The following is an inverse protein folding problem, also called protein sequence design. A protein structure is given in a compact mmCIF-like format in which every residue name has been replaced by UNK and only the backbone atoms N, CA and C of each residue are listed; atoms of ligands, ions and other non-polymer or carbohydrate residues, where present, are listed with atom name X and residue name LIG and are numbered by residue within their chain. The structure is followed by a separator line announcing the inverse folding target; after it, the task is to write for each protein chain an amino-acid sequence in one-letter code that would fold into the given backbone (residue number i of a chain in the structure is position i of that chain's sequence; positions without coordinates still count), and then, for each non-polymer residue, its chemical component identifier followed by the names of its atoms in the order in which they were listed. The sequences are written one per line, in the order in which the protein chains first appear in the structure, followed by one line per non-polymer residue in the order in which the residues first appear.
data_IF_024418939187
#
_entry.id   IF_024418939187
#
_cell.length_a   1.000
_cell.length_b   1.000
_cell.length_c   1.000
_cell.angle_alpha   90.00
_cell.angle_beta   90.00
_cell.angle_gamma   90.00
#
_symmetry.space_group_name_H-M   'P 1'
#
loop_
_entity.id
_entity.type
_entity.pdbx_description
1 polymer ?
#
# COMPACT_ATOMS: atom_id res chain seq x y z
N UNK A 1 5.25 0.97 -14.84
CA UNK A 1 3.76 1.17 -15.22
C UNK A 1 3.73 2.53 -14.45
N UNK A 2 3.43 3.37 -14.90
CA UNK A 2 3.46 5.20 -14.49
C UNK A 2 2.36 5.30 -13.44
N UNK A 3 2.35 5.57 -12.45
CA UNK A 3 1.05 5.88 -11.42
C UNK A 3 1.24 7.82 -11.56
N UNK A 4 1.89 8.50 -11.42
CA UNK A 4 2.22 9.84 -11.37
C UNK A 4 3.38 10.44 -11.52
N UNK A 5 3.89 11.84 -11.31
CA UNK A 5 5.21 12.42 -11.40
C UNK A 5 5.22 13.54 -10.62
N UNK A 6 6.38 13.53 -9.78
CA UNK A 6 6.54 15.12 -9.37
C UNK A 6 7.62 15.25 -9.46
N UNK A 7 8.09 16.74 -9.86
CA UNK A 7 9.19 17.40 -10.10
C UNK A 7 9.87 16.77 -11.01
N UNK A 8 9.46 16.29 -12.15
CA UNK A 8 10.05 15.53 -12.95
C UNK A 8 10.77 13.87 -12.73
N UNK A 9 10.72 13.36 -11.58
CA UNK A 9 10.27 12.08 -11.41
C UNK A 9 9.21 11.34 -11.42
N UNK A 10 9.77 10.17 -11.76
CA UNK A 10 8.32 9.68 -12.15
C UNK A 10 8.36 8.22 -11.04
N UNK A 11 7.07 8.15 -10.18
CA UNK A 11 6.48 7.22 -9.38
C UNK A 11 5.56 5.99 -10.21
N UNK A 12 6.64 4.90 -10.44
CA UNK A 12 6.14 3.87 -11.12
C UNK A 12 5.94 2.50 -10.15
N UNK A 13 4.80 1.65 -10.37
CA UNK A 13 4.79 0.28 -10.00
C UNK A 13 5.61 -0.30 -10.95
N UNK A 14 7.09 -1.10 -10.39
CA UNK A 14 7.65 -2.35 -11.25
C UNK A 14 6.83 -3.10 -11.23
N UNK A 15 6.93 -4.63 -12.23
CA UNK A 15 6.65 -5.56 -12.12
C UNK A 15 7.42 -6.74 -12.11
N UNK A 16 8.34 -6.55 -12.29
CA UNK A 16 9.97 -7.79 -11.90
C UNK A 16 9.86 -7.94 -10.43
N UNK A 17 9.71 -9.16 -10.03
CA UNK A 17 10.29 -9.55 -8.64
C UNK A 17 9.38 -8.75 -7.39
N UNK A 18 8.34 -7.98 -7.55
CA UNK A 18 7.47 -7.17 -6.50
C UNK A 18 6.65 -8.38 -5.84
N UNK A 19 6.89 -7.75 -4.47
CA UNK A 19 6.36 -8.64 -3.60
C UNK A 19 6.03 -7.82 -2.71
N UNK A 20 5.30 -8.39 -1.64
CA UNK A 20 4.30 -7.65 -0.54
C UNK A 20 5.40 -6.88 0.46
N UNK A 21 5.02 -5.47 1.28
CA UNK A 21 3.75 -4.78 1.10
C UNK A 21 3.49 -4.08 -0.66
N UNK A 22 2.34 -4.06 -0.71
CA UNK A 22 2.68 -3.05 -2.06
C UNK A 22 3.16 -1.71 -1.90
N UNK A 23 4.09 -1.34 -3.06
CA UNK A 23 4.83 -0.43 -3.07
C UNK A 23 5.11 0.31 -4.45
N UNK A 24 5.48 1.71 -4.29
CA UNK A 24 5.99 2.05 -5.87
C UNK A 24 7.30 2.44 -6.03
N UNK A 25 8.12 2.91 -6.71
CA UNK A 25 9.55 3.25 -7.06
C UNK A 25 9.51 4.44 -7.71
N UNK A 26 10.48 5.29 -6.92
CA UNK A 26 11.22 6.56 -8.10
C UNK A 26 12.55 5.64 -8.08
N UNK A 27 12.99 6.13 -9.24
CA UNK A 27 14.42 6.10 -9.78
C UNK A 27 15.04 8.14 -9.93
N UNK A 28 15.60 8.34 -9.02
CA UNK A 28 16.10 10.00 -8.94
C UNK A 28 17.86 9.77 -9.34
N UNK A 29 17.80 8.68 -10.41
CA UNK A 29 19.06 8.57 -11.52
C UNK A 29 20.78 7.85 -10.66
N UNK A 30 20.92 8.74 -9.19
CA UNK A 30 22.03 8.42 -8.23
C UNK A 30 21.43 7.89 -6.85
N UNK A 31 20.08 7.52 -7.18
CA UNK A 31 19.38 6.96 -6.33
C UNK A 31 17.69 6.33 -6.71
N UNK A 32 17.62 5.38 -5.76
CA UNK A 32 16.24 4.97 -5.92
C UNK A 32 15.56 5.19 -4.60
N UNK A 33 14.32 4.99 -4.39
CA UNK A 33 13.51 4.81 -3.00
C UNK A 33 11.98 3.97 -3.61
N UNK A 34 11.43 3.71 -2.54
CA UNK A 34 10.42 2.57 -2.70
C UNK A 34 9.49 3.25 -1.71
N UNK A 35 8.41 3.27 -2.21
CA UNK A 35 7.26 4.18 -1.54
C UNK A 35 6.20 2.74 -0.95
N UNK A 36 5.94 2.61 0.22
CA UNK A 36 4.56 2.01 0.62
C UNK A 36 3.17 2.13 0.57
N UNK A 37 2.52 1.76 -0.10
CA UNK A 37 1.48 2.12 0.57
C UNK A 37 -0.16 0.88 0.72
N UNK A 38 -1.51 0.74 0.95
CA UNK A 38 -1.73 -0.14 1.24
C UNK A 38 -3.14 -0.30 0.91
N UNK A 39 -4.15 -1.59 0.58
CA UNK A 39 -5.06 -1.72 0.19
C UNK A 39 -6.50 -1.63 1.57
N UNK A 40 -5.69 -1.35 2.93
CA UNK A 40 -6.52 -0.87 3.94
C UNK A 40 -6.81 0.63 4.63
N UNK A 41 -5.67 1.21 4.37
CA UNK A 41 -5.82 2.90 4.64
C UNK A 41 -5.16 3.82 3.53
N UNK A 42 -5.43 4.62 3.68
CA UNK A 42 -4.69 5.61 2.99
C UNK A 42 -3.25 6.38 2.44
N UNK A 43 -2.20 6.16 3.95
CA UNK A 43 -1.35 6.69 4.63
C UNK A 43 -0.26 6.18 2.91
N UNK A 44 0.69 6.77 3.14
CA UNK A 44 2.35 6.59 2.59
C UNK A 44 3.57 6.62 3.39
N UNK A 45 3.90 5.10 3.23
CA UNK A 45 5.36 5.28 3.91
C UNK A 45 6.23 5.52 3.40
N UNK A 46 7.83 5.96 3.50
CA UNK A 46 9.08 5.69 2.87
C UNK A 46 9.70 4.41 3.44
N UNK A 47 9.28 3.40 2.62
CA UNK A 47 9.95 2.21 2.98
C UNK A 47 11.48 2.21 3.07
N UNK A 48 12.03 2.62 1.81
CA UNK A 48 13.65 2.62 1.56
C UNK A 48 14.07 3.51 0.44
N UNK A 49 15.81 3.88 0.69
CA UNK A 49 16.50 4.57 -0.24
C UNK A 49 17.50 4.23 -0.19
N UNK A 50 17.93 3.89 -1.05
CA UNK A 50 19.40 2.88 -1.95
C UNK A 50 19.66 4.10 -3.48
N UNK A 51 21.44 4.03 -2.81
CA UNK A 51 21.75 4.15 -1.89
C UNK A 51 21.63 4.86 -0.74
N UNK A 52 21.95 4.62 0.64
CA UNK A 52 21.31 5.80 1.31
C UNK A 52 22.33 6.92 1.86
N UNK A 53 23.56 6.57 0.81
CA UNK A 53 24.65 7.84 1.03
C UNK A 53 24.64 8.98 -0.16
N UNK A 54 23.27 8.60 -0.66
CA UNK A 54 22.93 9.47 -2.08
C UNK A 54 21.30 9.97 -1.54
N UNK A 55 20.89 9.19 -0.70
CA UNK A 55 19.22 9.94 -0.30
C UNK A 55 19.62 11.42 -0.50
N UNK A 56 18.09 11.89 -1.25
CA UNK A 56 17.77 13.61 -1.70
C UNK A 56 17.47 13.86 -0.25
N UNK A 57 16.92 15.28 -0.34
CA UNK A 57 16.60 16.42 0.68
C UNK A 57 15.39 15.28 1.03
N UNK A 58 15.08 15.99 2.22
CA UNK A 58 14.26 15.13 2.82
C UNK A 58 12.46 15.60 2.52
N UNK A 59 12.50 16.97 1.71
CA UNK A 59 11.24 18.09 1.56
C UNK A 59 11.26 16.97 -0.27
N UNK A 60 12.14 16.48 -0.93
CA UNK A 60 12.06 15.69 -1.91
C UNK A 60 10.57 14.40 -1.58
N UNK A 61 11.47 13.88 -0.70
CA UNK A 61 11.18 12.64 -0.13
C UNK A 61 9.10 12.80 0.42
N UNK A 62 9.28 13.51 1.43
CA UNK A 62 7.49 14.17 1.63
C UNK A 62 7.17 14.41 0.47
N UNK A 63 7.37 15.06 -0.38
CA UNK A 63 6.55 15.43 -2.12
C UNK A 63 6.50 14.09 -2.77
N UNK A 64 7.18 13.16 -2.32
CA UNK A 64 6.85 12.44 -3.25
C UNK A 64 5.75 11.13 -2.42
N UNK A 65 5.83 11.34 -0.97
CA UNK A 65 4.37 10.72 -0.14
C UNK A 65 3.14 11.37 -0.82
N UNK A 66 3.42 12.80 -0.06
CA UNK A 66 2.37 14.00 -0.60
C UNK A 66 1.78 13.82 -2.27
N UNK A 67 2.37 13.47 -3.10
CA UNK A 67 2.28 13.26 -4.39
C UNK A 67 1.17 11.96 -4.79
N UNK A 68 1.62 11.30 -4.04
CA UNK A 68 1.50 9.71 -4.28
C UNK A 68 0.09 9.37 -3.14
N UNK A 69 0.04 10.15 -2.09
CA UNK A 69 -1.22 10.74 -1.08
C UNK A 69 -2.53 10.58 -1.61
N UNK A 70 -2.23 11.69 -2.55
CA UNK A 70 -3.55 11.92 -3.78
C UNK A 70 -4.69 11.37 -4.19
N UNK A 71 -5.75 11.10 -3.85
CA UNK A 71 -7.13 10.02 -3.75
C UNK A 71 -6.82 9.51 -5.70
N UNK A 72 -6.56 10.00 -6.97
CA UNK A 72 -6.37 10.17 -7.60
C UNK A 72 -5.38 9.04 -8.06
N UNK A 73 -4.70 9.02 -7.40
CA UNK A 73 -2.79 8.32 -7.64
C UNK A 73 -2.60 7.01 -6.88
N UNK A 74 -3.39 7.29 -5.62
CA UNK A 74 -3.39 6.26 -4.56
C UNK A 74 -4.45 5.08 -5.45
N UNK A 75 -5.50 5.41 -5.91
CA UNK A 75 -6.47 4.37 -6.59
C UNK A 75 -6.01 3.59 -8.18
N UNK A 76 -4.99 4.57 -8.95
CA UNK A 76 -4.34 4.77 -9.68
C UNK A 76 -3.29 3.56 -9.35
N UNK A 77 -2.46 3.06 -8.03
CA UNK A 77 -1.41 2.63 -7.76
C UNK A 77 -2.34 1.30 -7.78
N UNK A 78 -3.03 1.35 -6.50
CA UNK A 78 -3.90 0.27 -6.38
C UNK A 78 -4.26 -0.79 -7.67
N UNK A 79 -5.06 0.26 -8.40
CA UNK A 79 -5.47 -0.30 -9.53
C UNK A 79 -4.55 -1.30 -10.76
N UNK A 80 -3.29 -0.44 -10.48
CA UNK A 80 -2.34 -0.97 -11.22
C UNK A 80 -1.65 -2.18 -10.71
N UNK A 81 -1.52 -2.54 -9.79
CA UNK A 81 -1.25 -2.87 -8.69
C UNK A 81 -1.99 -4.22 -8.61
N UNK A 82 -3.12 -3.94 -8.55
CA UNK A 82 -4.25 -5.16 -8.50
C UNK A 82 -4.77 -6.19 -10.14
N UNK A 83 -4.13 -5.42 -10.89
CA UNK A 83 -4.64 -5.98 -12.35
C UNK A 83 -3.56 -6.64 -12.62
N UNK A 84 -2.32 -7.11 -11.96
CA UNK A 84 -1.19 -7.44 -12.26
C UNK A 84 -0.48 -8.56 -11.03
N UNK A 85 -0.94 -8.45 -9.69
CA UNK A 85 -0.70 -9.24 -9.04
C UNK A 85 -1.74 -9.82 -8.37
N UNK A 86 -2.57 -9.49 -8.49
CA UNK A 86 -3.85 -9.88 -7.71
C UNK A 86 -3.90 -10.38 -6.35
N UNK A 87 -3.05 -9.25 -5.83
CA UNK A 87 -3.22 -9.71 -4.26
C UNK A 87 -3.10 -8.34 -3.46
N UNK A 88 -3.78 -8.21 -2.46
CA UNK A 88 -3.77 -6.96 -1.72
C UNK A 88 -2.17 -7.06 -0.43
N UNK A 89 -2.03 -7.84 -0.14
CA UNK A 89 -0.80 -8.92 0.91
C UNK A 89 -1.76 -8.43 2.22
N UNK A 90 -2.80 -8.79 2.15
CA UNK A 90 -3.62 -8.65 3.74
C UNK A 90 -3.95 -10.20 4.34
N UNK A 91 -3.69 -11.45 3.42
CA UNK A 91 -3.93 -12.53 3.60
C UNK A 91 -3.35 -13.15 4.48
N UNK A 92 -3.84 -13.81 5.76
CA UNK A 92 -3.28 -13.88 7.23
C UNK A 92 -3.00 -12.90 7.93
N UNK A 93 -3.08 -12.23 7.61
CA UNK A 93 -2.49 -10.66 8.74
C UNK A 93 -3.95 -10.69 9.58
N UNK A 94 -3.56 -10.22 10.99
CA UNK A 94 -4.86 -9.57 11.93
C UNK A 94 -5.24 -8.32 11.89
N UNK A 95 -6.82 -8.31 11.89
CA UNK A 95 -7.25 -7.66 11.69
C UNK A 95 -8.31 -7.51 13.48
N UNK A 96 -8.30 -6.05 13.94
CA UNK A 96 -8.67 -5.78 14.80
C UNK A 96 -9.88 -4.98 14.12
N UNK A 97 -11.48 -5.44 14.73
CA UNK A 97 -12.48 -5.10 14.85
C UNK A 97 -12.76 -4.00 15.39
N UNK A 98 -12.05 -3.75 16.38
CA UNK A 98 -12.57 -2.61 17.43
C UNK A 98 -11.87 -1.22 16.25
N UNK A 99 -10.16 -1.32 16.15
CA UNK A 99 -9.72 -0.42 15.85
C UNK A 99 -10.06 -0.32 14.14
N UNK A 100 -10.63 -0.94 13.24
CA UNK A 100 -10.38 -1.43 12.05
C UNK A 100 -9.17 -1.28 11.47
N UNK A 101 -8.02 -1.85 11.75
CA UNK A 101 -7.10 -1.69 11.29
C UNK A 101 -5.87 -3.05 11.38
N UNK A 102 -5.19 -3.15 10.41
CA UNK A 102 -4.19 -4.35 10.33
C UNK A 102 -3.39 -4.54 11.82
N UNK A 103 -3.07 -5.40 12.56
CA UNK A 103 -2.44 -5.40 13.37
C UNK A 103 -0.81 -5.80 12.84
N UNK A 104 -0.11 -5.30 13.61
CA UNK A 104 1.68 -5.45 13.33
C UNK A 104 1.71 -6.40 15.02
N UNK A 105 2.77 -6.13 15.35
CA UNK A 105 3.19 -6.67 16.92
C UNK A 105 2.51 -7.00 17.98
N UNK A 106 0.99 -6.30 17.92
CA UNK A 106 0.03 -6.31 18.78
C UNK A 106 -0.47 -7.41 19.59
N UNK A 107 -0.91 -7.15 20.62
CA UNK A 107 -1.35 -8.36 21.67
C UNK A 107 -2.83 -8.67 20.65
N UNK A 108 -3.20 -10.15 21.20
CA UNK A 108 -4.15 -10.57 20.24
C UNK A 108 -5.42 -10.45 21.56
N UNK A 109 -6.43 -9.93 20.58
CA UNK A 109 -7.70 -9.34 21.95
C UNK A 109 -9.03 -10.24 20.74
N UNK A 110 -9.88 -10.54 22.25
CA UNK A 110 -11.09 -10.78 21.28
C UNK A 110 -11.91 -10.64 19.94
N UNK A 111 -11.31 -9.27 19.94
CA UNK A 111 -11.42 -8.50 18.99
C UNK A 111 -10.93 -8.74 17.68
N UNK A 112 -9.57 -9.55 17.96
CA UNK A 112 -8.92 -9.95 16.61
C UNK A 112 -9.41 -10.87 15.63
N UNK A 113 -8.99 -10.83 14.14
CA UNK A 113 -9.69 -12.03 13.22
C UNK A 113 -8.34 -11.65 12.97
N UNK A 114 -7.97 -13.25 11.91
CA UNK A 114 -7.18 -13.55 10.86
C UNK A 114 -8.29 -13.24 9.34
N UNK A 115 -7.02 -12.65 8.72
CA UNK A 115 -7.79 -12.73 7.72
C UNK A 115 -7.60 -13.40 6.73
N UNK A 116 -8.87 -14.30 6.27
CA UNK A 116 -9.05 -15.56 5.03
C UNK A 116 -8.69 -15.13 4.17
N UNK A 117 -9.17 -14.24 3.38
CA UNK A 117 -9.01 -13.41 2.15
C UNK A 117 -9.13 -12.05 2.12
N UNK A 118 -8.22 -11.42 1.06
CA UNK A 118 -8.80 -10.40 0.94
C UNK A 118 -8.99 -9.52 -0.61
N UNK A 119 -9.89 -8.96 -1.10
CA UNK A 119 -9.86 -8.76 -2.23
C UNK A 119 -10.48 -7.02 -2.40
N UNK A 120 -9.55 -6.44 -3.55
CA UNK A 120 -9.98 -4.81 -3.77
C UNK A 120 -11.10 -4.95 -4.86
N UNK A 121 -11.96 -4.48 -4.94
CA UNK A 121 -12.67 -3.61 -6.01
C UNK A 121 -12.20 -2.60 -6.75
N UNK A 122 -11.70 -2.69 -7.57
CA UNK A 122 -11.17 -1.13 -8.61
C UNK A 122 -12.52 -0.22 -8.94
N UNK A 123 -13.61 -0.64 -9.51
CA UNK A 123 -14.30 0.01 -9.80
C UNK A 123 -15.30 1.13 -8.83
N UNK A 124 -15.62 0.46 -7.50
CA UNK A 124 -15.86 1.02 -6.39
C UNK A 124 -14.74 1.47 -5.43
N UNK A 125 -13.35 1.18 -5.72
CA UNK A 125 -12.38 1.92 -4.78
C UNK A 125 -12.72 1.06 -3.55
N UNK A 126 -13.23 0.51 -2.82
CA UNK A 126 -13.10 -1.16 -1.93
C UNK A 126 -12.11 -1.94 -1.88
N UNK A 127 -11.88 -2.34 -0.10
CA UNK A 127 -11.40 -3.45 0.06
C UNK A 127 -12.15 -4.42 0.70
N UNK A 128 -12.39 -5.56 0.43
CA UNK A 128 -13.26 -6.48 1.05
C UNK A 128 -12.61 -7.67 1.83
N UNK A 129 -12.30 -7.69 2.98
CA UNK A 129 -11.84 -9.05 3.86
C UNK A 129 -12.74 -9.97 4.04
N UNK A 130 -12.67 -11.09 3.70
CA UNK A 130 -13.07 -12.63 4.80
C UNK A 130 -12.18 -12.65 6.24
N UNK A 131 -12.89 -12.79 7.02
CA UNK A 131 -12.82 -13.03 8.22
C UNK A 131 -12.24 -14.31 8.85
N UNK A 132 -11.71 -15.13 9.33
CA UNK A 132 -11.68 -16.85 9.45
C UNK A 132 -12.11 -16.20 11.14
N UNK A 133 -13.42 -17.33 11.45
CA UNK A 133 -14.30 -17.23 12.47
C UNK A 133 -15.53 -16.36 12.80
N UNK A 134 -15.13 -15.41 11.91
CA UNK A 134 -16.37 -14.47 11.69
C UNK A 134 -17.63 -14.43 10.90
N UNK A 135 -18.46 -14.22 11.30
CA UNK A 135 -20.22 -14.61 10.64
C UNK A 135 -19.99 -13.62 9.24
N UNK A 136 -19.39 -12.07 9.92
CA UNK A 136 -19.79 -11.08 8.64
C UNK A 136 -18.26 -10.82 8.35
N UNK A 137 -18.02 -9.90 6.77
CA UNK A 137 -16.59 -9.39 6.29
C UNK A 137 -16.75 -7.92 6.72
N UNK A 138 -15.32 -7.86 6.33
CA UNK A 138 -15.52 -6.28 6.42
C UNK A 138 -15.38 -5.43 4.92
N UNK A 139 -16.11 -4.35 4.91
CA UNK A 139 -15.80 -3.99 3.60
C UNK A 139 -15.02 -2.15 4.00
N UNK A 140 -13.49 -1.99 3.41
CA UNK A 140 -12.91 -0.89 3.72
C UNK A 140 -13.22 0.32 2.49
N UNK A 141 -14.03 1.72 2.37
CA UNK A 141 -13.71 2.33 1.31
C UNK A 141 -12.54 3.10 1.34
N UNK A 142 -12.33 3.66 0.14
CA UNK A 142 -11.09 3.83 0.00
C UNK A 142 -10.46 5.22 -1.39
#
# INVERSE_FOLDING_TARGET
MKVCSYKGLSIVIMLRDEHCPPHVHVNGGSWSARLQFSFWHNDIELWDVVPLSRRPPLAVLEGLCRSLEQPAHLRRARGIWWSKLQTVCLDNQLWDSHSNEVLGMKLVTDTTYRVGSARYLPDEGKTLLTLIDALEGVEIDL
#
